data_IF_416501067727
#
_entry.id   IF_416501067727
#
_cell.length_a   1.000
_cell.length_b   1.000
_cell.length_c   1.000
_cell.angle_alpha   90.00
_cell.angle_beta   90.00
_cell.angle_gamma   90.00
#
_symmetry.space_group_name_H-M   'P 1'
#
loop_
_entity.id
_entity.type
_entity.pdbx_description
1 polymer ?
#
# COMPACT_ATOMS: atom_id res chain seq x y z
N UNK A 1 8.42 19.13 13.80
CA UNK A 1 8.08 18.28 13.22
C UNK A 1 7.28 18.94 12.10
N UNK A 2 8.05 19.05 10.84
CA UNK A 2 7.32 19.91 9.66
C UNK A 2 6.62 19.37 9.39
N UNK A 3 4.99 20.00 8.96
CA UNK A 3 3.93 19.77 8.42
C UNK A 3 3.97 19.48 6.53
N UNK A 4 5.33 18.81 6.03
CA UNK A 4 5.42 18.92 4.98
C UNK A 4 4.73 17.15 4.91
N UNK A 5 3.33 17.24 4.13
CA UNK A 5 2.37 15.83 4.18
C UNK A 5 3.30 15.40 3.00
N UNK A 6 3.04 13.93 3.60
CA UNK A 6 4.05 12.79 2.70
C UNK A 6 3.52 13.08 1.13
N UNK A 7 4.08 13.70 0.43
CA UNK A 7 3.96 13.49 -0.95
C UNK A 7 4.53 12.21 -1.92
N UNK A 8 3.25 11.77 -2.68
CA UNK A 8 3.99 10.66 -2.91
C UNK A 8 5.22 11.05 -4.30
N UNK A 9 6.92 10.12 -4.65
CA UNK A 9 7.16 10.49 -5.93
C UNK A 9 6.34 10.47 -7.02
N UNK A 10 6.69 11.16 -7.90
CA UNK A 10 6.23 11.42 -9.27
C UNK A 10 6.89 10.15 -10.06
N UNK A 11 5.32 9.21 -10.20
CA UNK A 11 5.39 8.04 -10.66
C UNK A 11 5.00 7.60 -11.91
N UNK A 12 5.81 7.12 -12.77
CA UNK A 12 5.78 6.53 -14.06
C UNK A 12 5.13 4.71 -13.82
N UNK A 13 4.67 4.35 -15.08
CA UNK A 13 4.10 2.82 -15.24
C UNK A 13 4.84 2.23 -14.44
N UNK A 14 6.10 2.17 -14.77
CA UNK A 14 7.01 1.32 -14.10
C UNK A 14 7.82 1.23 -12.72
N UNK A 15 7.22 2.51 -12.27
CA UNK A 15 7.54 2.49 -10.66
C UNK A 15 6.20 1.44 -10.14
N UNK A 16 4.50 1.87 -10.43
CA UNK A 16 3.56 0.78 -9.88
C UNK A 16 4.06 -0.21 -10.53
N UNK A 17 4.76 -0.80 -11.53
CA UNK A 17 4.61 -2.11 -12.02
C UNK A 17 6.05 -2.57 -10.33
N UNK A 18 6.98 -1.97 -10.36
CA UNK A 18 7.88 -2.37 -9.17
C UNK A 18 7.04 -2.48 -7.62
N UNK A 19 6.26 -1.22 -7.64
CA UNK A 19 5.14 -1.55 -6.27
C UNK A 19 4.60 -2.68 -6.31
N UNK A 20 3.89 -3.21 -7.89
CA UNK A 20 3.54 -4.34 -7.60
C UNK A 20 4.04 -5.51 -7.55
N UNK A 21 5.32 -5.60 -8.02
CA UNK A 21 6.49 -6.63 -7.68
C UNK A 21 6.82 -6.70 -6.39
N UNK A 22 6.98 -5.53 -5.63
CA UNK A 22 7.10 -5.78 -4.07
C UNK A 22 6.20 -5.90 -3.30
N UNK A 23 4.67 -6.09 -3.80
CA UNK A 23 3.87 -6.47 -2.84
C UNK A 23 3.67 -8.10 -3.39
N UNK A 24 3.75 -8.46 -4.10
CA UNK A 24 3.81 -10.02 -4.52
C UNK A 24 4.92 -10.93 -3.50
N UNK A 25 5.88 -9.86 -3.39
CA UNK A 25 7.29 -10.56 -2.76
C UNK A 25 6.02 -10.29 -1.01
N UNK A 26 5.80 -9.44 -0.92
CA UNK A 26 4.96 -8.83 0.56
C UNK A 26 4.43 -9.88 0.91
N UNK A 27 3.02 -10.67 0.08
CA UNK A 27 1.77 -11.86 -0.38
C UNK A 27 2.17 -12.90 -0.26
N UNK A 28 3.93 -13.32 -0.86
CA UNK A 28 4.37 -14.45 -0.61
C UNK A 28 5.02 -14.57 0.50
N UNK A 29 5.86 -13.72 1.18
CA UNK A 29 5.96 -13.53 2.85
C UNK A 29 4.94 -13.94 3.92
N UNK A 30 3.69 -13.56 3.69
CA UNK A 30 2.57 -13.85 4.27
C UNK A 30 2.29 -15.08 4.67
N UNK A 31 2.34 -15.92 3.41
CA UNK A 31 1.94 -17.36 3.53
C UNK A 31 2.92 -18.91 4.19
N UNK A 32 4.00 -17.48 4.09
CA UNK A 32 5.29 -18.45 4.44
C UNK A 32 5.31 -18.30 5.89
N UNK A 33 5.34 -19.50 7.26
CA UNK A 33 5.61 -19.21 8.67
C UNK A 33 6.58 -18.77 9.00
N UNK A 34 6.45 -17.82 9.67
CA UNK A 34 7.89 -16.78 10.81
C UNK A 34 8.33 -15.95 9.64
N UNK A 35 8.07 -15.35 8.70
CA UNK A 35 8.14 -14.23 7.36
C UNK A 35 6.53 -13.28 8.00
N UNK A 36 7.56 -11.82 8.49
CA UNK A 36 6.36 -11.09 8.74
C UNK A 36 6.85 -10.07 7.05
N UNK A 37 5.47 -9.51 6.80
CA UNK A 37 5.15 -9.19 5.46
C UNK A 37 5.53 -7.37 5.91
N UNK A 38 5.70 -6.84 7.19
CA UNK A 38 5.81 -5.67 7.23
C UNK A 38 7.97 -5.68 7.17
N UNK A 39 8.10 -6.55 7.36
CA UNK A 39 9.84 -6.82 7.59
C UNK A 39 9.89 -6.65 6.12
N UNK A 40 9.27 -7.34 5.36
CA UNK A 40 9.64 -7.23 3.62
C UNK A 40 9.20 -6.53 3.45
N UNK A 41 8.27 -5.32 3.50
CA UNK A 41 8.11 -3.83 3.09
C UNK A 41 9.72 -2.96 3.02
N UNK A 42 9.80 -2.89 4.51
CA UNK A 42 11.19 -2.55 4.92
C UNK A 42 12.31 -3.05 4.21
N UNK A 43 12.44 -4.23 3.80
CA UNK A 43 13.44 -4.68 3.19
C UNK A 43 13.26 -4.26 1.85
N UNK A 44 12.29 -4.16 1.03
CA UNK A 44 11.80 -3.28 -0.15
C UNK A 44 11.99 -2.11 -0.08
N UNK A 45 11.86 -1.35 0.87
CA UNK A 45 12.38 0.01 0.64
C UNK A 45 10.82 0.69 0.51
N UNK A 46 9.69 0.04 1.17
CA UNK A 46 8.26 0.67 0.61
C UNK A 46 7.47 0.83 1.83
N UNK A 47 8.32 0.42 3.30
CA UNK A 47 7.69 0.82 4.57
C UNK A 47 7.62 2.01 5.06
N UNK A 48 8.48 2.99 5.01
CA UNK A 48 7.83 4.06 4.83
C UNK A 48 6.40 5.03 4.30
N UNK A 49 6.11 4.40 2.88
CA UNK A 49 5.32 5.04 1.86
C UNK A 49 4.20 3.97 2.54
N UNK A 50 4.08 2.74 2.93
CA UNK A 50 3.01 1.64 3.38
C UNK A 50 2.87 2.40 4.75
N UNK A 51 3.43 2.88 5.92
CA UNK A 51 3.02 3.52 7.25
C UNK A 51 2.58 4.64 7.36
N UNK A 52 2.99 5.22 5.78
CA UNK A 52 2.46 6.50 5.56
C UNK A 52 0.90 7.08 5.46
N UNK A 53 1.00 5.98 3.94
CA UNK A 53 -0.05 5.69 3.77
C UNK A 53 -1.45 5.15 4.35
N UNK A 54 -1.03 4.05 5.88
CA UNK A 54 -2.12 3.85 6.70
C UNK A 54 -2.40 4.87 7.60
N UNK A 55 -1.71 5.54 7.82
CA UNK A 55 -1.73 7.10 8.49
C UNK A 55 -2.84 7.83 8.27
N UNK A 56 -2.71 7.99 6.68
CA UNK A 56 -3.36 8.84 5.77
C UNK A 56 -5.03 7.81 5.98
N UNK A 57 -4.95 6.81 5.67
CA UNK A 57 -6.52 6.19 6.35
C UNK A 57 -6.73 6.37 7.41
N UNK A 58 -5.87 6.42 8.33
CA UNK A 58 -6.43 6.69 9.84
C UNK A 58 -6.98 7.98 10.17
N UNK A 59 -6.59 8.97 9.39
CA UNK A 59 -6.80 10.34 9.89
C UNK A 59 -8.46 10.71 10.05
N UNK A 60 -8.21 12.13 10.41
CA UNK A 60 -9.34 12.83 10.97
C UNK A 60 -9.87 12.92 9.45
N UNK A 61 -9.33 13.45 8.29
CA UNK A 61 -9.37 13.87 7.27
C UNK A 61 -10.04 12.65 6.36
N UNK A 62 -9.58 11.80 6.48
CA UNK A 62 -9.73 10.26 5.74
C UNK A 62 -11.74 10.03 6.54
N UNK A 63 -11.88 9.91 7.91
CA UNK A 63 -12.69 9.64 8.96
C UNK A 63 -14.00 10.58 8.24
N UNK A 64 -13.60 12.45 8.83
CA UNK A 64 -14.96 13.16 8.01
C UNK A 64 -15.07 12.89 6.71
N UNK A 65 -14.41 12.76 5.46
CA UNK A 65 -14.59 12.78 4.62
C UNK A 65 -15.61 11.55 4.09
N UNK A 66 -15.19 10.30 4.75
CA UNK A 66 -16.04 9.53 4.81
C UNK A 66 -17.36 9.18 5.84
N UNK A 67 -17.07 9.90 6.74
CA UNK A 67 -18.56 10.67 7.22
C UNK A 67 -19.59 11.72 6.63
N UNK A 68 -19.34 12.03 6.22
CA UNK A 68 -19.39 13.47 5.11
C UNK A 68 -19.69 12.69 3.46
N UNK A 69 -19.76 11.63 3.19
CA UNK A 69 -19.78 10.55 1.70
C UNK A 69 -18.88 11.74 0.78
N UNK A 70 -18.25 12.56 0.78
CA UNK A 70 -17.28 13.01 -0.04
C UNK A 70 -16.66 11.89 -0.76
N UNK A 71 -16.42 11.75 -1.43
CA UNK A 71 -16.04 10.56 -2.64
C UNK A 71 -15.08 11.30 -3.11
N UNK A 72 -15.19 12.98 -3.49
CA UNK A 72 -14.02 13.21 -4.24
C UNK A 72 -12.51 13.94 -3.35
N UNK A 73 -13.12 13.98 -2.16
CA UNK A 73 -11.99 14.40 -1.05
C UNK A 73 -11.67 12.81 -0.51
N UNK A 74 -12.00 11.78 -0.58
CA UNK A 74 -11.37 10.66 -0.66
C UNK A 74 -10.67 10.10 -1.29
N UNK A 75 -11.04 9.97 -3.13
CA UNK A 75 -9.98 9.89 -3.59
C UNK A 75 -8.99 10.93 -3.92
N UNK A 76 -8.72 11.89 -3.29
CA UNK A 76 -8.16 12.64 -3.62
C UNK A 76 -7.23 12.65 -2.25
N UNK A 77 -7.37 12.36 -1.10
CA UNK A 77 -6.52 11.80 0.02
C UNK A 77 -6.10 10.96 0.05
N UNK A 78 -6.86 9.69 -0.27
CA UNK A 78 -6.40 8.06 -0.26
C UNK A 78 -5.29 7.73 -1.48
N UNK A 79 -4.22 7.54 -0.74
CA UNK A 79 -3.09 6.77 -1.65
C UNK A 79 -3.10 5.69 -2.85
N UNK A 80 -4.47 5.66 -2.85
CA UNK A 80 -4.89 5.05 -4.06
C UNK A 80 -4.01 3.83 -5.22
N UNK A 81 -3.15 5.23 -6.04
CA UNK A 81 -2.15 4.37 -6.23
C UNK A 81 -1.05 3.23 -6.30
N UNK A 82 -0.55 3.74 -4.90
CA UNK A 82 0.56 2.88 -4.41
C UNK A 82 -0.53 1.75 -3.79
N UNK A 83 -1.51 1.65 -3.02
CA UNK A 83 -2.26 0.70 -1.72
C UNK A 83 -2.68 -0.32 -3.61
N UNK A 84 -3.08 0.35 -4.48
CA UNK A 84 -3.86 -0.49 -5.25
C UNK A 84 -3.08 -1.21 -5.89
N UNK A 85 -2.05 -0.73 -6.75
CA UNK A 85 -0.09 -1.64 -6.93
C UNK A 85 0.00 -2.58 -6.30
N UNK A 86 0.10 -2.07 -4.78
CA UNK A 86 0.15 -3.29 -3.80
C UNK A 86 -0.57 -4.53 -3.66
N UNK A 87 -1.83 -3.88 -3.41
CA UNK A 87 -2.77 -5.09 -2.89
C UNK A 87 -2.98 -5.66 -4.11
N UNK A 88 -2.58 -5.19 -5.13
CA UNK A 88 -2.36 -5.80 -6.65
C UNK A 88 -1.54 -6.89 -6.58
N UNK A 89 -0.13 -6.94 -6.41
CA UNK A 89 0.83 -7.85 -6.08
C UNK A 89 0.49 -9.14 -5.31
N UNK A 90 -0.28 -7.99 -4.21
CA UNK A 90 -0.26 -8.99 -3.13
C UNK A 90 -1.17 -10.31 -2.88
N UNK A 91 -2.51 -9.50 -3.84
CA UNK A 91 -3.88 -10.63 -4.48
C UNK A 91 -2.74 -11.33 -5.36
N UNK A 92 -2.50 -11.02 -6.43
CA UNK A 92 -1.71 -12.37 -7.43
C UNK A 92 -0.47 -13.23 -6.79
N UNK A 93 0.18 -12.76 -5.81
CA UNK A 93 0.61 -14.02 -4.62
C UNK A 93 0.15 -14.75 -4.09
N UNK A 94 -0.98 -13.89 -3.30
CA UNK A 94 -2.04 -15.20 -2.85
C UNK A 94 -2.58 -16.21 -3.81
N UNK A 95 -3.17 -15.42 -4.87
CA UNK A 95 -3.97 -16.47 -5.69
C UNK A 95 -3.07 -17.16 -6.72
N UNK A 96 -1.67 -16.73 -6.76
CA UNK A 96 -1.43 -17.84 -7.30
C UNK A 96 -0.84 -19.26 -6.17
N UNK A 97 -0.17 -18.80 -4.97
CA UNK A 97 -0.08 -19.85 -4.09
C UNK A 97 -1.15 -20.60 -3.62
N UNK A 98 -2.60 -19.58 -3.41
CA UNK A 98 -3.84 -20.93 -3.33
C UNK A 98 -3.86 -21.76 -4.33
N UNK A 99 -3.54 -21.96 -5.68
CA UNK A 99 -3.18 -23.05 -6.67
C UNK A 99 -2.79 -24.15 -5.36
N UNK A 100 -1.39 -23.76 -5.03
CA UNK A 100 -0.38 -24.96 -4.85
C UNK A 100 -0.67 -25.44 -3.29
N UNK A 101 -1.37 -25.06 -2.30
CA UNK A 101 -1.90 -25.45 -1.18
C UNK A 101 -3.11 -26.33 -1.36
#
# INVERSE_FOLDING_TARGET
>A
MDSKGFKPPKRGLFDYAMISARGFCMGCADVVPGVSGGTMAFILGIYEELIESIKILASKQMLSALISFDIKKVLRIAPWQFLGSLLFGIGVAVLSLAKFL
#
